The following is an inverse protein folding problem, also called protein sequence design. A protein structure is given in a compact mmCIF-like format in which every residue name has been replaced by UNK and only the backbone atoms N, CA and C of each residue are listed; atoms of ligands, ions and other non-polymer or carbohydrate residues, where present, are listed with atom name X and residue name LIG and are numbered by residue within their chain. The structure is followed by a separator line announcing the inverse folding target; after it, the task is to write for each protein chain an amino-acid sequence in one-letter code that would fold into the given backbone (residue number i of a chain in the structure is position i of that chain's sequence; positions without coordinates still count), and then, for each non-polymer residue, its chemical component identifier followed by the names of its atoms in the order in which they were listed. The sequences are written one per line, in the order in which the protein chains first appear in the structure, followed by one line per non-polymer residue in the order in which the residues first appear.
data_IF_035302781068
#
_entry.id   IF_035302781068
#
_cell.length_a   1.000
_cell.length_b   1.000
_cell.length_c   1.000
_cell.angle_alpha   90.00
_cell.angle_beta   90.00
_cell.angle_gamma   90.00
#
_symmetry.space_group_name_H-M   'P 1'
#
loop_
_entity.id
_entity.type
_entity.pdbx_description
1 polymer ?
#
# COMPACT_ATOMS: atom_id res chain seq x y z
N UNK A 1 7.54 -11.94 -24.33
CA UNK A 1 6.31 -11.41 -24.82
C UNK A 1 5.63 -11.12 -23.44
N UNK A 2 5.66 -9.39 -23.24
CA UNK A 2 4.60 -9.36 -21.83
C UNK A 2 3.46 -8.37 -22.79
N UNK A 3 2.54 -9.23 -22.31
CA UNK A 3 0.76 -9.34 -23.15
C UNK A 3 0.15 -7.91 -22.08
N UNK A 4 0.48 -6.62 -23.22
CA UNK A 4 -0.34 -5.55 -22.12
C UNK A 4 -1.25 -6.06 -22.45
N UNK A 5 -2.00 -5.79 -20.99
CA UNK A 5 -3.81 -5.84 -20.55
C UNK A 5 -4.45 -5.32 -21.72
N UNK A 6 -5.73 -6.37 -21.77
CA UNK A 6 -6.68 -5.04 -22.88
C UNK A 6 -7.46 -3.73 -21.95
N UNK A 7 -7.83 -2.87 -22.30
CA UNK A 7 -8.26 -1.75 -21.43
C UNK A 7 -9.27 -1.90 -20.48
N UNK A 8 -9.82 -3.19 -21.07
CA UNK A 8 -11.08 -3.52 -20.39
C UNK A 8 -10.72 -4.48 -18.64
N UNK A 9 -9.59 -5.14 -19.39
CA UNK A 9 -9.15 -6.14 -17.76
C UNK A 9 -8.16 -4.78 -16.95
N UNK A 10 -7.44 -4.26 -17.63
CA UNK A 10 -6.69 -3.04 -16.76
C UNK A 10 -7.61 -2.19 -15.71
N UNK A 11 -8.71 -1.94 -16.78
CA UNK A 11 -9.94 -1.09 -16.09
C UNK A 11 -10.57 -2.09 -14.96
N UNK A 12 -10.61 -3.53 -15.05
CA UNK A 12 -11.35 -4.59 -13.74
C UNK A 12 -10.52 -4.60 -12.54
N UNK A 13 -9.07 -4.51 -13.32
CA UNK A 13 -7.95 -4.70 -11.84
C UNK A 13 -7.48 -3.73 -11.15
N UNK A 14 -7.61 -2.32 -11.76
CA UNK A 14 -7.99 -1.26 -10.71
C UNK A 14 -8.96 -0.94 -9.89
N UNK A 15 -10.56 -1.68 -10.70
CA UNK A 15 -11.60 -1.41 -9.96
C UNK A 15 -11.46 -2.27 -8.38
N UNK A 16 -11.02 -3.63 -8.90
CA UNK A 16 -10.98 -4.51 -7.70
C UNK A 16 -9.81 -4.31 -6.69
N UNK A 17 -8.57 -3.39 -6.94
CA UNK A 17 -7.50 -3.19 -6.23
C UNK A 17 -8.04 -1.68 -5.26
N UNK A 18 -8.49 -0.78 -6.02
CA UNK A 18 -9.30 0.19 -5.26
C UNK A 18 -10.47 -0.02 -4.37
N UNK A 19 -11.31 -1.39 -4.46
CA UNK A 19 -12.20 -2.61 -3.45
C UNK A 19 -11.53 -2.90 -2.19
N UNK A 20 -10.61 -3.42 -2.94
CA UNK A 20 -9.91 -4.08 -1.73
C UNK A 20 -9.05 -2.90 -0.64
N UNK A 21 -8.42 -1.94 -1.35
CA UNK A 21 -7.94 -0.75 -0.66
C UNK A 21 -8.90 -0.34 0.66
N UNK A 22 -10.20 0.09 -0.52
CA UNK A 22 -11.36 0.67 0.62
C UNK A 22 -11.76 -0.45 1.71
N UNK A 23 -11.59 -1.39 1.10
CA UNK A 23 -12.09 -2.30 2.92
C UNK A 23 -11.07 -2.52 3.96
N UNK A 24 -9.38 -2.27 3.37
CA UNK A 24 -8.51 -1.92 4.16
C UNK A 24 -8.75 -0.93 5.19
N UNK A 25 -9.42 -0.25 5.01
CA UNK A 25 -9.40 1.32 5.48
C UNK A 25 -10.30 0.83 6.30
N UNK A 26 -11.41 0.01 6.43
CA UNK A 26 -12.32 -0.46 7.43
C UNK A 26 -12.02 -1.19 8.15
N UNK A 27 -10.97 -2.00 8.14
CA UNK A 27 -10.37 -3.25 8.67
C UNK A 27 -9.00 -2.27 9.42
N UNK A 28 -8.77 -1.73 9.54
CA UNK A 28 -7.65 -1.06 9.42
C UNK A 28 -8.32 0.32 11.50
N UNK A 29 -9.57 0.66 10.65
CA UNK A 29 -10.49 1.66 11.15
C UNK A 29 -11.03 0.63 12.59
N UNK A 30 -11.10 -0.75 12.55
CA UNK A 30 -11.80 -1.77 13.90
C UNK A 30 -10.54 -2.21 14.43
N UNK A 31 -9.34 -2.75 13.48
CA UNK A 31 -8.03 -2.65 13.95
C UNK A 31 -7.49 -1.79 15.11
N UNK A 32 -7.69 -0.47 14.78
CA UNK A 32 -7.30 0.34 15.70
C UNK A 32 -8.25 0.25 17.16
N UNK A 33 -9.24 -0.15 17.26
CA UNK A 33 -9.91 0.01 18.53
C UNK A 33 -9.13 -1.14 19.71
N UNK A 34 -8.52 -2.26 19.13
CA UNK A 34 -7.61 -3.50 19.63
C UNK A 34 -6.54 -3.05 19.67
N UNK A 35 -5.90 -2.36 19.38
CA UNK A 35 -3.84 -2.10 19.56
C UNK A 35 -3.81 -0.35 19.11
N UNK A 36 -2.40 -0.33 19.01
CA UNK A 36 -1.93 0.92 18.10
C UNK A 36 -1.51 0.96 17.47
N UNK A 37 -1.57 2.20 16.66
CA UNK A 37 -1.43 2.42 15.04
C UNK A 37 -0.13 1.72 14.45
N UNK A 38 1.26 1.60 15.41
CA UNK A 38 2.28 1.06 15.34
C UNK A 38 2.34 -0.26 15.52
N UNK A 39 1.34 -0.79 16.10
CA UNK A 39 1.65 -2.66 16.47
C UNK A 39 1.25 -3.09 15.03
N UNK A 40 -0.31 -2.31 14.43
CA UNK A 40 -1.03 -2.73 13.21
C UNK A 40 0.16 -2.71 12.07
N UNK A 41 0.82 -1.80 11.97
CA UNK A 41 1.57 -1.33 11.01
C UNK A 41 2.81 -2.39 10.75
N UNK A 42 3.26 -2.38 12.30
CA UNK A 42 4.09 -3.59 12.31
C UNK A 42 4.33 -4.59 11.72
N UNK A 43 2.54 -5.65 12.40
CA UNK A 43 2.10 -6.62 11.91
C UNK A 43 1.76 -6.77 10.54
N UNK A 44 1.50 -5.68 9.81
CA UNK A 44 0.91 -5.56 8.16
C UNK A 44 2.14 -5.56 7.42
N UNK A 45 3.29 -4.41 7.89
CA UNK A 45 4.90 -4.85 7.27
C UNK A 45 5.40 -6.32 7.26
N UNK A 46 5.64 -6.87 8.39
CA UNK A 46 6.15 -8.27 8.54
C UNK A 46 5.13 -9.61 7.70
N UNK A 47 3.51 -9.04 8.01
CA UNK A 47 3.01 -10.56 6.95
C UNK A 47 3.44 -10.28 5.88
N UNK A 48 3.61 -8.91 4.92
CA UNK A 48 3.96 -8.31 3.82
C UNK A 48 5.12 -9.17 3.54
N UNK A 49 6.57 -8.78 4.14
CA UNK A 49 7.61 -9.08 4.06
C UNK A 49 7.74 -10.72 3.93
N UNK A 50 7.27 -11.58 5.10
CA UNK A 50 6.98 -12.59 4.77
C UNK A 50 6.37 -13.34 3.76
N UNK A 51 5.35 -13.04 3.27
CA UNK A 51 4.73 -13.44 1.97
C UNK A 51 5.91 -12.85 1.12
N UNK A 52 6.03 -11.37 0.56
CA UNK A 52 6.63 -11.99 -0.41
C UNK A 52 8.33 -12.61 -0.80
N UNK A 53 8.74 -12.45 0.37
CA UNK A 53 9.99 -13.74 0.56
C UNK A 53 9.03 -15.11 0.31
N UNK A 54 8.62 -15.70 0.62
CA UNK A 54 7.69 -17.35 0.44
C UNK A 54 7.68 -16.91 -1.24
N UNK A 55 7.16 -15.80 -2.37
CA UNK A 55 6.73 -15.56 -2.97
C UNK A 55 8.03 -15.40 -3.82
N UNK A 56 9.07 -15.24 -3.94
CA UNK A 56 10.23 -15.16 -4.45
C UNK A 56 10.79 -16.63 -4.30
N UNK A 57 10.68 -17.35 -2.79
CA UNK A 57 11.42 -18.78 -2.77
C UNK A 57 10.37 -19.91 -3.81
N UNK A 58 9.44 -19.81 -4.36
CA UNK A 58 8.76 -20.04 -5.06
C UNK A 58 9.30 -20.00 -6.52
N UNK A 59 10.39 -19.41 -6.98
CA UNK A 59 10.90 -18.80 -8.18
C UNK A 59 10.05 -18.04 -9.42
N UNK A 60 9.10 -17.37 -8.61
CA UNK A 60 8.22 -17.04 -9.37
C UNK A 60 8.41 -15.67 -9.72
N UNK A 61 9.08 -14.87 -8.69
CA UNK A 61 9.15 -13.72 -9.25
C UNK A 61 10.79 -13.56 -9.11
N UNK A 62 11.46 -13.23 -9.85
CA UNK A 62 12.73 -12.95 -9.78
C UNK A 62 13.13 -11.40 -9.82
N UNK A 63 13.77 -10.70 -8.47
CA UNK A 63 13.99 -9.37 -8.45
C UNK A 63 15.88 -9.06 -8.69
N UNK A 64 16.08 -8.89 -10.19
CA UNK A 64 17.24 -8.12 -10.22
C UNK A 64 17.57 -7.10 -9.75
N UNK A 65 18.29 -6.78 -8.44
CA UNK A 65 18.05 -5.08 -7.89
C UNK A 65 19.63 -5.40 -8.57
N UNK A 66 20.02 -3.93 -9.05
CA UNK A 66 21.44 -3.31 -9.64
C UNK A 66 21.69 -2.37 -8.79
N UNK A 67 22.84 -2.36 -8.48
CA UNK A 67 23.24 -1.88 -7.18
C UNK A 67 23.41 0.06 -7.50
N UNK A 68 22.75 0.77 -8.45
CA UNK A 68 22.46 1.96 -9.13
C UNK A 68 20.90 1.66 -8.87
N UNK A 69 20.10 0.85 -9.05
CA UNK A 69 18.64 1.15 -8.32
C UNK A 69 18.21 1.10 -6.87
N UNK A 70 19.74 1.20 -5.97
CA UNK A 70 19.37 0.96 -4.31
C UNK A 70 18.79 2.14 -3.87
N UNK A 71 19.27 3.20 -4.06
CA UNK A 71 19.31 4.37 -3.79
C UNK A 71 17.51 4.84 -3.81
N UNK A 72 17.18 5.16 -5.31
CA UNK A 72 15.80 5.65 -5.30
C UNK A 72 14.47 4.62 -4.75
N UNK A 73 14.92 3.06 -4.80
CA UNK A 73 14.54 2.49 -3.98
C UNK A 73 14.26 1.79 -2.61
N UNK A 74 15.42 2.86 -2.08
CA UNK A 74 15.42 2.98 -0.63
C UNK A 74 14.66 4.50 -0.19
N UNK A 75 14.95 5.45 -0.71
CA UNK A 75 14.71 6.62 -0.55
C UNK A 75 12.49 6.72 -0.50
N UNK A 76 11.92 5.72 -1.60
CA UNK A 76 10.32 5.58 -1.97
C UNK A 76 10.55 4.39 -0.61
N UNK A 77 11.19 3.83 0.19
CA UNK A 77 11.16 2.75 0.87
C UNK A 77 11.13 3.59 2.41
N UNK A 78 11.74 4.88 2.50
CA UNK A 78 11.68 5.34 3.35
C UNK A 78 10.66 6.36 3.08
N UNK A 79 9.88 7.09 1.80
CA UNK A 79 8.48 8.10 2.26
C UNK A 79 7.37 7.41 2.35
N UNK A 80 7.61 6.55 1.85
CA UNK A 80 6.22 5.92 1.69
C UNK A 80 5.95 4.51 2.65
N UNK A 81 6.72 3.97 2.94
CA UNK A 81 5.80 2.76 4.19
C UNK A 81 6.72 3.72 5.22
N UNK A 82 7.49 4.50 5.79
CA UNK A 82 8.05 4.77 7.13
C UNK A 82 7.43 6.17 7.14
N UNK A 83 7.17 6.49 6.36
CA UNK A 83 6.62 8.37 6.92
C UNK A 83 5.00 8.04 6.73
N UNK A 84 4.95 8.16 5.57
CA UNK A 84 3.32 7.84 4.68
C UNK A 84 2.19 7.09 5.94
N UNK A 85 2.40 6.33 5.76
CA UNK A 85 1.85 5.00 6.74
C UNK A 85 1.83 5.38 8.13
N UNK A 86 2.77 5.95 9.01
CA UNK A 86 1.84 6.12 10.19
C UNK A 86 1.69 7.58 10.05
N UNK A 87 1.50 8.53 9.39
CA UNK A 87 0.79 9.54 9.51
C UNK A 87 -0.45 9.45 8.83
N UNK A 88 -0.83 8.23 7.77
CA UNK A 88 -2.01 8.04 7.40
C UNK A 88 -2.76 7.00 8.27
N UNK A 89 -2.55 6.24 9.16
CA UNK A 89 -2.84 5.82 10.21
C UNK A 89 -3.59 6.48 11.66
N UNK A 90 -2.57 7.55 12.05
CA UNK A 90 -2.83 8.42 12.93
C UNK A 90 -4.00 9.67 12.28
N UNK A 91 -3.95 10.32 10.95
CA UNK A 91 -5.17 10.52 10.44
C UNK A 91 -6.35 10.21 10.47
N UNK A 92 -6.56 8.68 10.05
CA UNK A 92 -7.61 7.77 10.45
C UNK A 92 -8.00 7.61 11.86
N UNK A 93 -7.12 7.31 12.84
CA UNK A 93 -7.35 7.52 14.50
C UNK A 93 -8.08 8.76 14.59
N UNK A 94 -7.60 9.69 13.84
CA UNK A 94 -8.02 11.25 14.36
C UNK A 94 -9.40 11.55 14.01
N UNK A 95 -9.63 11.45 12.70
CA UNK A 95 -10.87 11.83 11.63
C UNK A 95 -11.53 10.37 11.49
N UNK A 96 -12.51 10.68 10.88
CA UNK A 96 -13.80 9.88 10.52
C UNK A 96 -12.99 8.88 9.02
N UNK A 97 -13.60 7.89 9.02
CA UNK A 97 -13.05 6.80 8.00
C UNK A 97 -13.70 7.46 6.79
N UNK A 98 -14.78 7.91 6.96
CA UNK A 98 -14.99 8.03 5.15
C UNK A 98 -14.53 10.05 4.81
N UNK A 99 -13.88 10.86 5.72
CA UNK A 99 -13.17 12.00 5.69
C UNK A 99 -11.62 11.53 4.85
N UNK A 100 -11.20 10.67 6.00
CA UNK A 100 -9.88 10.09 5.05
C UNK A 100 -10.33 9.29 3.55
N UNK A 101 -10.57 9.07 3.28
CA UNK A 101 -11.12 8.32 1.81
C UNK A 101 -11.23 9.20 0.72
N UNK A 102 -11.86 10.34 1.32
CA UNK A 102 -12.21 11.67 0.70
C UNK A 102 -10.28 12.32 -0.23
N UNK A 103 -9.89 12.29 1.67
CA UNK A 103 -8.65 13.07 0.94
C UNK A 103 -7.88 12.32 0.71
N UNK A 104 -7.97 10.85 0.53
CA UNK A 104 -6.82 10.23 -0.30
C UNK A 104 -7.68 9.89 -1.65
N UNK A 105 -8.78 10.25 -2.06
CA UNK A 105 -9.36 10.15 -3.17
C UNK A 105 -8.44 11.70 -3.90
N UNK A 106 -8.59 12.82 -3.16
CA UNK A 106 -7.58 13.82 -3.83
C UNK A 106 -6.57 13.64 -4.37
N UNK A 107 -5.90 12.25 -3.60
CA UNK A 107 -3.93 12.81 -3.93
C UNK A 107 -3.96 12.60 -5.95
N UNK A 108 -4.74 11.70 -6.48
CA UNK A 108 -4.51 11.77 -8.19
C UNK A 108 -4.47 13.15 -8.46
N UNK A 109 -5.52 13.53 -8.11
CA UNK A 109 -6.07 15.38 -8.71
C UNK A 109 -5.03 16.43 -8.19
N UNK A 110 -3.94 16.07 -6.99
CA UNK A 110 -3.56 16.48 -6.84
C UNK A 110 -1.96 16.46 -7.51
N UNK A 111 -1.58 15.61 -7.91
CA UNK A 111 -0.74 15.04 -8.79
C UNK A 111 -0.41 15.44 -10.40
N UNK A 112 -1.80 15.71 -10.41
CA UNK A 112 -2.01 16.20 -12.13
C UNK A 112 -1.87 17.69 -12.02
N UNK A 113 -1.26 18.53 -10.82
CA UNK A 113 -1.25 19.62 -11.60
C UNK A 113 0.77 19.52 -11.19
#
# INVERSE_FOLDING_TARGET
MHRTPSPTAAFWLAAFTYFIWGFTFLASRVAQNYGSPFVLLFWRFALAFVLMNLLCLTGRFHVHLHGRDLRPVLLAGLFEPVLYFPCEQYGLKLTSTSFSCVMIALIPLCSLI
#
